data_IF_204240825705
#
_entry.id   IF_204240825705
#
_cell.length_a   1.000
_cell.length_b   1.000
_cell.length_c   1.000
_cell.angle_alpha   90.00
_cell.angle_beta   90.00
_cell.angle_gamma   90.00
#
_symmetry.space_group_name_H-M   'P 1'
#
loop_
_entity.id
_entity.type
_entity.pdbx_description
1 polymer ?
#
# COMPACT_ATOMS: atom_id res chain seq x y z
N UNK A 1 -7.49 -3.70 1.54
CA UNK A 1 -6.07 -4.08 1.65
C UNK A 1 -5.14 -4.94 0.62
N UNK A 2 -6.20 -5.89 -0.49
CA UNK A 2 -5.15 -6.33 -1.80
C UNK A 2 -4.35 -4.78 -2.56
N UNK A 3 -5.29 -3.91 -3.03
CA UNK A 3 -4.83 -2.86 -3.53
C UNK A 3 -3.95 -1.88 -3.09
N UNK A 4 -3.90 -2.10 -1.69
CA UNK A 4 -2.83 -0.92 -0.88
C UNK A 4 -1.42 -2.22 -0.93
N UNK A 5 -1.16 -3.06 -0.79
CA UNK A 5 -0.40 -3.76 -1.13
C UNK A 5 0.52 -3.35 -2.64
N UNK A 6 -0.47 -3.12 -3.37
CA UNK A 6 0.18 -2.91 -4.60
C UNK A 6 0.41 -1.69 -5.25
N UNK A 7 -0.31 -0.81 -4.54
CA UNK A 7 -0.16 0.94 -4.53
C UNK A 7 1.62 0.85 -4.22
N UNK A 8 1.67 0.45 -2.90
CA UNK A 8 2.89 0.50 -1.96
C UNK A 8 3.91 0.53 -2.44
N UNK A 9 4.03 -0.83 -3.20
CA UNK A 9 5.24 -1.62 -4.32
C UNK A 9 5.22 -0.48 -5.57
N UNK A 10 4.05 0.25 -6.12
CA UNK A 10 3.96 1.25 -7.32
C UNK A 10 4.96 2.62 -6.66
N UNK A 11 4.45 3.03 -5.47
CA UNK A 11 4.99 4.28 -4.82
C UNK A 11 6.69 3.73 -5.09
N UNK A 12 6.91 2.95 -4.14
CA UNK A 12 8.65 2.59 -4.43
C UNK A 12 9.06 2.44 -5.69
N UNK A 13 8.42 2.22 -6.72
CA UNK A 13 8.99 1.48 -8.14
C UNK A 13 9.58 3.00 -8.45
N UNK A 14 8.02 3.84 -8.51
CA UNK A 14 8.06 4.93 -8.88
C UNK A 14 9.18 5.79 -8.46
N UNK A 15 9.54 6.24 -7.03
CA UNK A 15 10.33 6.81 -6.50
C UNK A 15 11.96 6.45 -7.08
N UNK A 16 12.11 5.09 -7.06
CA UNK A 16 13.45 4.47 -7.41
C UNK A 16 13.87 5.21 -9.21
N UNK A 17 12.55 4.92 -9.77
CA UNK A 17 13.02 5.80 -11.04
C UNK A 17 12.98 7.33 -11.33
N UNK A 18 12.31 7.99 -10.40
CA UNK A 18 12.84 9.21 -10.14
C UNK A 18 14.23 9.91 -9.94
N UNK A 19 14.82 8.90 -8.67
CA UNK A 19 16.02 9.38 -8.41
C UNK A 19 17.44 8.53 -9.21
N UNK A 20 17.17 8.11 -10.27
CA UNK A 20 17.64 7.42 -11.11
C UNK A 20 17.85 8.26 -12.64
N UNK A 21 17.15 9.32 -12.71
CA UNK A 21 17.03 10.20 -13.69
C UNK A 21 15.98 9.47 -14.99
N UNK A 22 15.07 8.32 -14.34
CA UNK A 22 14.59 7.65 -15.74
C UNK A 22 12.98 8.43 -15.51
N UNK A 23 12.91 10.13 -16.02
CA UNK A 23 11.80 10.70 -16.34
C UNK A 23 10.40 9.93 -17.05
N UNK A 24 10.90 9.21 -18.44
CA UNK A 24 10.04 8.62 -19.01
C UNK A 24 9.21 7.15 -17.87
N UNK A 25 10.21 6.79 -17.65
CA UNK A 25 10.24 5.42 -17.21
C UNK A 25 9.00 5.82 -15.70
N UNK A 26 9.84 6.64 -14.71
CA UNK A 26 9.15 7.45 -13.57
C UNK A 26 7.54 7.95 -13.67
N UNK A 27 7.09 8.69 -15.24
CA UNK A 27 6.09 8.61 -15.86
C UNK A 27 4.82 7.80 -15.80
N UNK A 28 5.88 6.72 -16.75
CA UNK A 28 4.82 5.07 -16.31
C UNK A 28 4.49 4.86 -15.62
N UNK A 29 5.59 4.90 -14.35
CA UNK A 29 5.28 4.36 -12.93
C UNK A 29 4.46 4.97 -12.45
N UNK A 30 4.56 6.69 -12.25
CA UNK A 30 3.24 7.76 -11.80
C UNK A 30 1.74 6.73 -12.55
N UNK A 31 1.38 6.46 -13.65
CA UNK A 31 0.66 6.59 -14.07
C UNK A 31 0.07 4.73 -13.68
N UNK A 32 0.49 4.30 -13.67
CA UNK A 32 -0.10 2.89 -12.73
C UNK A 32 -0.26 2.90 -11.32
N UNK A 33 0.62 4.29 -10.71
CA UNK A 33 0.07 4.30 -8.99
C UNK A 33 -0.97 5.00 -9.28
N UNK A 34 -1.23 6.21 -9.98
CA UNK A 34 -2.93 6.41 -9.89
C UNK A 34 -3.74 5.70 -10.48
N UNK A 35 -3.49 4.28 -11.34
CA UNK A 35 -4.65 3.31 -11.35
C UNK A 35 -4.59 2.40 -10.27
N UNK A 36 -3.46 2.16 -9.82
CA UNK A 36 -3.55 1.28 -8.30
C UNK A 36 -4.34 2.13 -7.27
N UNK A 37 -3.99 3.47 -7.37
CA UNK A 37 -4.78 4.67 -6.16
C UNK A 37 -6.56 4.40 -6.22
N UNK A 38 -6.20 4.34 -7.71
CA UNK A 38 -8.08 4.35 -8.35
C UNK A 38 -8.77 3.24 -8.03
N UNK A 39 -8.13 1.73 -7.74
CA UNK A 39 -8.73 0.84 -7.65
C UNK A 39 -8.59 0.95 -5.98
N UNK A 40 -7.92 1.55 -5.51
CA UNK A 40 -7.92 0.92 -3.47
C UNK A 40 -9.09 2.04 -3.44
N UNK A 41 -9.22 3.46 -3.87
CA UNK A 41 -10.10 4.54 -3.90
C UNK A 41 -11.70 3.77 -3.84
N UNK A 42 -11.83 3.40 -4.85
CA UNK A 42 -13.06 2.92 -5.83
C UNK A 42 -13.86 1.84 -4.19
N UNK A 43 -12.95 1.11 -4.23
CA UNK A 43 -12.64 -0.44 -3.35
C UNK A 43 -13.06 0.18 -1.74
N UNK A 44 -12.45 1.38 -1.26
CA UNK A 44 -12.98 1.73 0.06
C UNK A 44 -14.50 2.65 -0.20
N UNK A 45 -14.78 3.05 -1.27
CA UNK A 45 -15.79 3.38 -1.15
C UNK A 45 -16.96 1.88 -1.07
N UNK A 46 -16.92 0.97 -1.03
CA UNK A 46 -17.36 -0.36 -1.22
C UNK A 46 -18.36 -0.37 -2.31
N UNK A 47 -17.50 0.60 -3.90
CA UNK A 47 -17.80 -0.29 -4.93
C UNK A 47 -16.81 -1.18 -5.55
N UNK A 48 -17.57 -2.12 -6.80
CA UNK A 48 -16.57 -3.43 -7.17
C UNK A 48 -15.65 -2.50 -8.53
N UNK A 49 -14.06 -3.08 -8.13
CA UNK A 49 -13.56 -2.74 -9.57
C UNK A 49 -13.78 -3.12 -10.67
N UNK A 50 -14.14 -1.91 -11.39
CA UNK A 50 -13.71 -2.51 -12.72
C UNK A 50 -12.67 -1.77 -13.38
N UNK A 51 -12.41 -2.22 -14.63
CA UNK A 51 -11.62 -1.40 -15.93
C UNK A 51 -11.31 -0.01 -15.59
N UNK A 52 -12.87 0.30 -15.59
CA UNK A 52 -12.77 1.87 -15.71
C UNK A 52 -12.85 2.86 -14.22
N UNK A 53 -12.30 2.15 -13.36
CA UNK A 53 -12.03 2.17 -12.00
C UNK A 53 -10.92 3.64 -12.15
N UNK A 54 -10.24 3.97 -12.54
CA UNK A 54 -9.51 5.86 -13.01
C UNK A 54 -10.52 6.79 -13.08
N UNK A 55 -11.40 6.09 -14.41
CA UNK A 55 -12.40 7.43 -14.62
C UNK A 55 -13.29 7.54 -13.30
N UNK A 56 -13.68 6.72 -12.84
CA UNK A 56 -14.70 6.26 -11.62
C UNK A 56 -14.02 7.25 -10.42
N UNK A 57 -12.87 6.93 -10.36
CA UNK A 57 -12.38 7.55 -9.25
C UNK A 57 -12.33 9.53 -9.65
N UNK A 58 -11.73 9.82 -10.96
CA UNK A 58 -11.84 10.82 -11.32
C UNK A 58 -13.41 11.86 -11.04
N UNK A 59 -14.28 11.01 -11.15
CA UNK A 59 -15.63 11.68 -11.14
C UNK A 59 -15.97 11.64 -9.72
N UNK A 60 -15.71 10.81 -8.76
CA UNK A 60 -15.95 10.98 -7.24
C UNK A 60 -15.08 11.97 -6.65
N UNK A 61 -13.49 12.38 -6.71
CA UNK A 61 -12.50 12.90 -6.59
C UNK A 61 -11.92 13.90 -7.16
N UNK A 62 -12.08 15.32 -7.24
CA UNK A 62 -11.90 16.18 -8.20
C UNK A 62 -10.47 16.58 -8.04
N UNK A 63 -9.82 16.48 -6.23
CA UNK A 63 -8.46 16.51 -6.41
C UNK A 63 -7.65 15.45 -7.10
N UNK A 64 -7.79 14.24 -6.99
CA UNK A 64 -7.56 13.11 -7.75
C UNK A 64 -7.69 13.66 -9.32
N UNK A 65 -8.92 13.66 -10.31
CA UNK A 65 -8.94 14.42 -11.45
C UNK A 65 -7.79 15.48 -11.68
N UNK A 66 -7.90 16.43 -10.96
CA UNK A 66 -6.49 17.39 -10.85
C UNK A 66 -5.41 16.97 -10.95
N UNK A 67 -4.85 15.94 -10.34
CA UNK A 67 -3.49 15.13 -10.01
C UNK A 67 -3.27 14.78 -11.85
N UNK A 68 -4.39 13.59 -11.70
CA UNK A 68 -4.44 12.95 -13.19
C UNK A 68 -4.22 13.66 -14.54
N UNK A 69 -4.87 15.27 -14.69
CA UNK A 69 -4.89 15.75 -15.60
C UNK A 69 -3.29 16.29 -15.87
N UNK A 70 -2.93 17.33 -14.45
CA UNK A 70 -1.58 17.48 -14.25
C UNK A 70 -0.54 16.22 -15.04
N UNK A 71 -0.64 15.02 -14.68
CA UNK A 71 0.17 14.23 -15.40
C UNK A 71 -0.13 14.10 -16.93
N UNK A 72 -1.19 14.16 -17.48
CA UNK A 72 -1.29 13.75 -18.86
C UNK A 72 -1.53 14.74 -19.88
N UNK A 73 -1.81 16.28 -19.02
CA UNK A 73 -1.97 17.34 -20.16
C UNK A 73 -0.75 18.64 -19.70
N UNK A 74 -0.21 18.24 -18.40
CA UNK A 74 1.36 19.41 -18.43
C UNK A 74 2.24 19.04 -19.07
N UNK A 75 2.23 20.07 -19.93
CA UNK A 75 3.49 20.36 -20.51
C UNK A 75 4.71 21.12 -19.84
N UNK A 76 4.55 21.14 -18.39
CA UNK A 76 5.75 22.05 -17.87
C UNK A 76 6.57 20.89 -17.25
N UNK A 77 6.59 20.73 -16.13
CA UNK A 77 7.92 20.25 -15.52
C UNK A 77 6.97 18.81 -14.86
N UNK A 78 7.71 17.67 -15.58
CA UNK A 78 6.71 16.27 -15.56
C UNK A 78 7.37 15.51 -14.54
N UNK A 79 8.56 15.92 -13.85
CA UNK A 79 8.86 15.26 -12.07
C UNK A 79 8.20 15.68 -11.58
N UNK A 80 7.88 17.62 -11.10
CA UNK A 80 6.84 18.14 -10.34
C UNK A 80 5.51 17.16 -10.41
N UNK A 81 5.25 17.38 -11.70
CA UNK A 81 3.66 16.80 -11.83
C UNK A 81 3.66 15.09 -11.07
N UNK A 82 4.71 14.26 -11.03
CA UNK A 82 5.11 13.19 -10.61
C UNK A 82 4.86 13.39 -9.18
N UNK A 83 5.65 14.15 -8.43
CA UNK A 83 5.92 14.35 -7.04
C UNK A 83 4.57 14.96 -6.44
N UNK A 84 3.76 16.26 -7.16
CA UNK A 84 2.51 16.22 -6.54
C UNK A 84 2.01 15.07 -6.52
N UNK A 85 1.49 14.17 -7.74
CA UNK A 85 0.54 12.98 -7.62
C UNK A 85 1.12 12.12 -6.46
N UNK A 86 2.43 11.55 -6.13
CA UNK A 86 2.53 10.72 -5.25
C UNK A 86 2.35 11.53 -4.11
N UNK A 87 2.79 12.83 -3.50
CA UNK A 87 2.27 13.18 -1.95
C UNK A 87 0.78 13.35 -2.01
N UNK A 88 0.26 13.70 -3.32
CA UNK A 88 -1.15 13.37 -2.94
C UNK A 88 -2.12 12.32 -2.68
N UNK A 89 -1.60 10.85 -3.75
CA UNK A 89 -1.59 9.48 -2.92
C UNK A 89 -0.92 9.37 -1.29
N UNK A 90 -0.18 9.75 -0.97
CA UNK A 90 0.21 9.08 0.18
C UNK A 90 0.14 10.00 1.63
N UNK A 91 -0.32 11.19 1.13
CA UNK A 91 -1.25 12.11 2.23
C UNK A 91 -2.62 11.12 2.19
N UNK A 92 -3.51 10.72 1.26
CA UNK A 92 -4.92 9.97 0.81
C UNK A 92 -4.30 8.70 2.31
N UNK A 93 -3.67 7.90 1.84
CA UNK A 93 -3.44 6.86 2.41
C UNK A 93 -3.24 6.83 3.74
N UNK A 94 -2.42 8.09 4.50
CA UNK A 94 -2.14 8.50 5.95
C UNK A 94 -3.45 8.63 6.69
N UNK A 95 -3.91 9.73 5.93
CA UNK A 95 -5.36 10.03 6.48
C UNK A 95 -6.05 8.51 7.01
N UNK A 96 -6.06 7.66 5.56
CA UNK A 96 -7.12 6.65 5.56
C UNK A 96 -6.33 5.27 6.11
N UNK A 97 -5.61 4.73 6.77
CA UNK A 97 -4.28 4.23 6.90
C UNK A 97 -5.08 2.79 7.41
N UNK A 98 -5.94 3.33 9.05
CA UNK A 98 -6.67 2.64 9.70
C UNK A 98 -7.63 2.04 8.90
N UNK A 99 -8.52 2.34 8.34
CA UNK A 99 -9.57 2.36 7.52
C UNK A 99 -9.15 1.40 6.56
N UNK A 100 -8.46 1.53 5.45
CA UNK A 100 -7.55 1.03 4.66
C UNK A 100 -7.22 -0.79 4.64
N UNK A 101 -6.74 -0.46 6.56
CA UNK A 101 -6.32 -2.07 7.00
C UNK A 101 -7.23 -2.28 8.03
N UNK A 102 -8.42 -2.06 8.55
CA UNK A 102 -9.47 -2.58 9.41
C UNK A 102 -9.93 -4.22 9.09
N UNK A 103 -9.49 -4.39 8.68
CA UNK A 103 -9.64 -6.09 8.54
C UNK A 103 -8.32 -6.63 9.34
N UNK A 104 -7.16 -5.84 8.85
CA UNK A 104 -6.10 -6.83 9.23
C UNK A 104 -6.37 -6.47 10.61
N UNK A 105 -6.27 -4.83 11.18
CA UNK A 105 -6.22 -4.68 12.15
C UNK A 105 -7.42 -5.13 13.72
N UNK A 106 -8.53 -5.53 13.02
CA UNK A 106 -9.83 -6.34 13.70
C UNK A 106 -9.14 -7.72 13.69
N UNK A 107 -8.57 -8.69 12.70
CA UNK A 107 -8.19 -9.36 13.06
C UNK A 107 -7.15 -9.87 13.49
N UNK A 108 -5.87 -8.88 13.72
CA UNK A 108 -4.63 -9.21 14.77
C UNK A 108 -5.09 -8.83 16.40
N UNK A 109 -6.28 -7.89 16.42
CA UNK A 109 -7.13 -7.69 17.71
C UNK A 109 -7.42 -9.15 17.72
N UNK A 110 -8.26 -9.52 16.98
CA UNK A 110 -8.82 -10.97 17.98
C UNK A 110 -8.02 -12.09 18.43
N UNK A 111 -6.77 -12.02 17.60
CA UNK A 111 -5.49 -12.93 18.00
C UNK A 111 -5.03 -12.65 19.17
N UNK A 112 -5.01 -11.77 19.97
CA UNK A 112 -4.28 -11.25 21.12
C UNK A 112 -2.63 -11.90 21.10
N UNK A 113 -2.07 -11.80 19.81
CA UNK A 113 -0.19 -12.44 20.14
C UNK A 113 -0.05 -11.36 18.86
N UNK A 114 1.45 -11.58 19.36
CA UNK A 114 2.57 -11.28 18.47
C UNK A 114 2.41 -12.51 16.96
N UNK A 115 2.13 -11.67 15.80
CA UNK A 115 2.06 -12.13 14.62
C UNK A 115 2.93 -11.51 13.63
N UNK A 116 3.75 -12.83 12.53
CA UNK A 116 4.68 -12.89 11.98
C UNK A 116 3.40 -12.07 10.78
N UNK A 117 4.26 -11.80 9.28
CA UNK A 117 3.79 -11.84 8.11
C UNK A 117 3.27 -13.18 7.65
N UNK A 118 3.85 -13.79 8.04
CA UNK A 118 3.80 -15.50 7.70
C UNK A 118 2.76 -16.05 8.14
N UNK A 119 2.52 -15.76 9.36
CA UNK A 119 1.26 -16.16 10.66
C UNK A 119 0.06 -15.59 9.69
N UNK A 120 -0.17 -14.32 9.13
CA UNK A 120 -1.14 -13.88 8.90
C UNK A 120 -1.52 -14.17 7.55
N UNK A 121 -0.40 -14.67 6.65
CA UNK A 121 -0.44 -15.49 5.31
C UNK A 121 -1.38 -16.62 5.00
N UNK A 122 -1.05 -17.76 6.14
CA UNK A 122 -1.12 -18.83 6.44
C UNK A 122 -2.70 -18.82 6.84
N UNK A 123 -3.62 -18.10 7.27
CA UNK A 123 -4.39 -17.97 7.85
C UNK A 123 -5.57 -18.03 7.19
N UNK A 124 -6.82 -18.92 7.05
CA UNK A 124 -7.54 -18.46 5.91
C UNK A 124 -8.45 -17.22 5.49
N UNK A 125 -8.31 -16.30 6.62
CA UNK A 125 -9.05 -14.86 6.10
C UNK A 125 -8.04 -14.48 4.62
N UNK A 126 -6.72 -14.51 5.17
CA UNK A 126 -5.54 -14.16 3.74
C UNK A 126 -4.91 -15.10 3.01
N UNK A 127 -5.30 -16.34 3.23
CA UNK A 127 -4.45 -17.04 2.30
C UNK A 127 -4.87 -17.23 0.53
N UNK A 128 -6.18 -16.81 0.34
CA UNK A 128 -6.15 -16.93 -1.30
C UNK A 128 -6.16 -15.62 -1.54
N UNK A 129 -5.61 -14.22 -0.76
CA UNK A 129 -5.35 -13.32 -1.19
C UNK A 129 -3.97 -12.70 -1.97
N UNK A 130 -3.34 -12.54 -2.55
CA UNK A 130 -1.92 -11.94 -3.19
C UNK A 130 -1.55 -10.51 -2.30
N UNK A 131 -1.97 -10.78 -1.16
CA UNK A 131 -1.46 -9.47 -0.92
C UNK A 131 -0.12 -9.13 -0.28
N UNK A 132 0.90 -8.49 0.02
CA UNK A 132 1.79 -7.89 0.18
C UNK A 132 2.25 -7.32 1.66
N UNK A 133 1.36 -8.48 2.83
CA UNK A 133 1.40 -8.25 4.13
C UNK A 133 2.79 -8.17 4.85
N UNK A 134 3.98 -8.51 4.42
CA UNK A 134 4.72 -7.63 4.99
C UNK A 134 5.24 -5.79 4.33
N UNK A 135 4.78 -5.41 3.43
CA UNK A 135 4.59 -4.38 2.73
C UNK A 135 3.48 -3.56 4.10
N UNK A 136 2.32 -4.16 3.92
CA UNK A 136 1.23 -3.24 5.01
C UNK A 136 1.56 -3.14 6.34
N UNK A 137 2.65 -4.37 6.85
CA UNK A 137 2.73 -4.37 8.65
C UNK A 137 3.83 -3.64 8.46
N UNK A 138 4.74 -3.12 7.97
CA UNK A 138 6.32 -2.38 7.98
C UNK A 138 5.26 -1.06 7.89
N UNK A 139 4.52 -0.70 6.95
CA UNK A 139 3.79 0.67 6.92
C UNK A 139 2.92 1.20 7.94
N UNK A 140 2.15 -0.18 8.42
CA UNK A 140 1.71 0.41 9.69
C UNK A 140 2.57 0.55 10.93
N UNK A 141 3.37 0.00 11.09
CA UNK A 141 4.60 0.20 12.18
C UNK A 141 5.19 1.29 11.98
N UNK A 142 5.64 1.75 10.68
CA UNK A 142 6.29 3.01 10.64
C UNK A 142 5.56 4.09 10.76
N UNK A 143 3.84 3.86 10.69
CA UNK A 143 2.97 4.72 11.21
C UNK A 143 2.54 5.14 12.61
N UNK A 144 3.02 4.07 13.72
CA UNK A 144 3.07 3.42 14.69
C UNK A 144 1.47 3.30 15.12
N UNK A 145 0.89 2.59 13.83
CA UNK A 145 -0.66 2.18 14.24
C UNK A 145 -0.43 0.96 14.80
N UNK A 146 1.03 0.21 14.60
CA UNK A 146 1.16 -1.08 15.10
C UNK A 146 2.26 -1.28 15.52
N UNK A 147 3.11 -1.85 16.78
CA UNK A 147 4.25 -2.28 17.77
C UNK A 147 4.82 -3.21 16.65
N UNK A 148 5.95 -3.08 16.14
CA UNK A 148 7.28 -4.07 15.82
C UNK A 148 7.83 -5.07 16.51
N UNK A 149 7.97 -5.64 16.85
CA UNK A 149 9.40 -6.44 17.52
C UNK A 149 9.71 -7.44 16.91
N UNK A 150 10.80 -8.53 17.57
CA UNK A 150 11.33 -9.62 16.87
C UNK A 150 11.10 -11.09 17.90
N UNK A 151 11.09 -12.10 17.86
CA UNK A 151 10.97 -13.26 18.49
C UNK A 151 11.68 -14.09 17.94
N UNK A 152 12.40 -15.61 18.71
CA UNK A 152 13.25 -15.81 17.76
C UNK A 152 12.59 -17.32 17.25
N UNK A 153 12.43 -17.28 16.19
CA UNK A 153 12.16 -19.06 15.44
C UNK A 153 13.10 -20.40 15.79
N UNK A 154 12.34 -21.07 16.25
CA UNK A 154 12.97 -22.53 16.84
C UNK A 154 12.70 -23.44 15.66
N UNK A 155 13.57 -24.39 15.48
CA UNK A 155 13.64 -26.20 15.19
C UNK A 155 12.56 -26.35 15.95
N UNK A 156 11.90 -27.79 15.94
CA UNK A 156 11.33 -28.90 16.51
C UNK A 156 12.34 -29.16 17.85
N UNK A 157 13.44 -29.06 17.26
CA UNK A 157 14.67 -29.51 18.90
C UNK A 157 15.11 -28.37 19.68
N UNK A 158 14.33 -26.91 19.09
CA UNK A 158 14.19 -25.85 20.07
C UNK A 158 15.71 -24.87 19.42
N UNK A 159 16.58 -25.63 19.06
CA UNK A 159 17.47 -24.42 18.63
C UNK A 159 16.84 -23.33 17.72
N UNK A 160 17.49 -21.86 17.91
CA UNK A 160 17.18 -20.79 17.34
C UNK A 160 17.65 -21.13 16.04
N UNK A 161 17.06 -20.67 15.24
CA UNK A 161 17.39 -20.46 13.21
C UNK A 161 17.95 -18.28 13.35
N UNK A 162 16.82 -18.04 13.30
CA UNK A 162 16.63 -16.70 12.81
C UNK A 162 16.06 -15.52 13.98
N UNK A 163 15.69 -14.79 14.31
CA UNK A 163 15.20 -13.78 15.05
C UNK A 163 13.90 -13.43 13.57
N UNK A 164 12.44 -13.70 13.75
CA UNK A 164 11.51 -13.41 13.08
C UNK A 164 11.37 -11.78 13.41
N UNK A 165 10.61 -11.03 12.58
CA UNK A 165 9.85 -9.50 12.35
C UNK A 165 8.61 -10.25 13.07
N UNK A 166 8.38 -9.74 13.93
CA UNK A 166 6.37 -9.43 14.42
C UNK A 166 5.93 -8.25 15.30
N UNK A 167 4.76 -8.16 14.72
CA UNK A 167 3.74 -7.38 15.04
C UNK A 167 2.23 -7.61 16.07
N UNK A 168 1.99 -6.44 16.38
CA UNK A 168 0.75 -6.59 17.60
C UNK A 168 0.28 -5.11 17.56
N UNK A 169 -0.98 -5.66 17.65
CA UNK A 169 -1.84 -4.23 17.82
C UNK A 169 -1.82 -3.36 19.14
#
# INVERSE_FOLDING_TARGET
>A
MVYFGKLLKCIDVCRKYLHNDGVYTAYTSAMKCSEEFAKLYVNLLGYMISKDATIMAMDLNDAFKERVDELFFNKGDTIKAIENMLAFIEKYVEANLKDINSILLEYMQSKDSFLSAEDIKKDALFSDFDIAIEAVLEKLSEKEVIKKETRPFKTNNGKVLFNEIVFFV
#
